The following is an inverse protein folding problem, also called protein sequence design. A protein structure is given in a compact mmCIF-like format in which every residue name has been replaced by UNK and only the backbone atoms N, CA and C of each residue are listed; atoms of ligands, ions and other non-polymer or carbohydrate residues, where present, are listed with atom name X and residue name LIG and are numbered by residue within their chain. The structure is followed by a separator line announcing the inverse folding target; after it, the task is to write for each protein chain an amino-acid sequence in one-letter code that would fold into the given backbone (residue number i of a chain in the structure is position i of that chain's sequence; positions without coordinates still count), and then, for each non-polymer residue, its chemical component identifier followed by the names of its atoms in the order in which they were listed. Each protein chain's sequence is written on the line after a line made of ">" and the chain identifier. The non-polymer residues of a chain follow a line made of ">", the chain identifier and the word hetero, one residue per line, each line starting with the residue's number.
data_IF_779267648240
#
_entry.id   IF_779267648240
#
_cell.length_a   1.000
_cell.length_b   1.000
_cell.length_c   1.000
_cell.angle_alpha   90.00
_cell.angle_beta   90.00
_cell.angle_gamma   90.00
#
_symmetry.space_group_name_H-M   'P 1'
#
loop_
_entity.id
_entity.type
_entity.pdbx_description
1 polymer ?
#
# COMPACT_ATOMS: atom_id res chain seq x y z
N UNK A 1 8.58 6.86 21.86
CA UNK A 1 8.11 6.97 20.62
C UNK A 1 7.10 7.86 20.58
N UNK A 2 6.88 8.37 19.33
CA UNK A 2 5.75 9.30 19.24
C UNK A 2 4.70 7.98 18.77
N UNK A 3 3.21 9.12 18.73
CA UNK A 3 2.05 7.58 18.19
C UNK A 3 2.07 7.63 16.44
N UNK A 4 3.04 8.69 16.06
CA UNK A 4 2.60 8.60 14.32
C UNK A 4 3.89 7.85 13.91
N UNK A 5 4.39 6.87 14.97
CA UNK A 5 5.40 6.41 14.39
C UNK A 5 4.63 4.38 15.03
N UNK A 6 3.24 4.53 14.85
CA UNK A 6 2.88 3.13 14.89
C UNK A 6 2.46 2.82 13.83
N UNK A 7 2.36 1.81 13.48
CA UNK A 7 1.67 0.53 12.12
C UNK A 7 0.56 0.03 12.81
N UNK A 8 -0.61 0.05 11.71
CA UNK A 8 -1.69 -0.37 12.12
C UNK A 8 -1.88 -1.91 11.16
N UNK A 9 -2.49 -2.80 11.37
CA UNK A 9 -2.40 -3.55 10.62
C UNK A 9 -2.98 -3.67 9.29
N UNK A 10 -3.55 -3.03 9.01
CA UNK A 10 -3.84 -2.51 7.56
C UNK A 10 -2.49 -1.90 6.77
N UNK A 11 -1.82 -1.06 7.53
CA UNK A 11 -0.55 -0.36 7.36
C UNK A 11 0.51 -1.61 6.77
N UNK A 12 0.43 -2.55 7.81
CA UNK A 12 1.52 -4.05 7.64
C UNK A 12 0.71 -4.67 6.85
N UNK A 13 -0.63 -4.92 6.55
CA UNK A 13 -1.04 -5.86 5.32
C UNK A 13 -0.52 -5.22 4.01
N UNK A 14 -0.55 -3.74 3.69
CA UNK A 14 -0.14 -3.41 2.21
C UNK A 14 1.36 -2.74 2.27
N UNK A 15 1.99 -2.84 3.36
CA UNK A 15 3.54 -3.09 2.97
C UNK A 15 3.86 -4.09 2.54
N UNK A 16 3.49 -5.08 3.10
CA UNK A 16 3.83 -7.03 3.14
C UNK A 16 3.33 -7.66 1.98
N UNK A 17 1.91 -7.30 1.09
CA UNK A 17 1.73 -7.67 0.10
C UNK A 17 3.02 -6.80 -1.29
N UNK A 18 2.88 -5.56 -0.72
CA UNK A 18 4.11 -5.18 -1.78
C UNK A 18 5.80 -5.01 -1.44
N UNK A 19 6.37 -5.95 -0.30
CA UNK A 19 7.48 -6.60 -0.85
C UNK A 19 7.71 -8.20 -1.38
N UNK A 20 6.45 -8.54 -0.76
CA UNK A 20 6.19 -10.28 -1.09
C UNK A 20 5.56 -10.25 -2.74
N UNK A 21 5.09 -9.05 -3.09
CA UNK A 21 4.48 -9.31 -4.60
C UNK A 21 2.94 -9.62 -4.95
N UNK A 22 2.39 -9.53 -3.46
CA UNK A 22 0.99 -10.09 -3.67
C UNK A 22 -0.26 -9.29 -4.99
N UNK A 23 1.00 -8.38 -5.93
CA UNK A 23 0.21 -7.69 -7.09
C UNK A 23 -0.51 -6.02 -7.08
N UNK A 24 -0.88 -5.52 -7.78
CA UNK A 24 -0.90 -4.23 -8.16
C UNK A 24 -2.69 -3.88 -7.47
N UNK A 25 -3.59 -4.63 -7.02
CA UNK A 25 -4.37 -4.62 -6.33
C UNK A 25 -4.75 -5.24 -4.80
N UNK A 26 -5.53 -4.57 -4.18
CA UNK A 26 -6.61 -5.42 -2.75
C UNK A 26 -7.93 -5.47 -3.70
N UNK A 27 -8.22 -7.14 -3.46
CA UNK A 27 -9.63 -7.25 -4.28
C UNK A 27 -10.48 -7.05 -2.66
N UNK A 28 -10.08 -7.79 -1.86
CA UNK A 28 -10.79 -8.25 -0.40
C UNK A 28 -9.75 -8.20 0.78
N UNK A 29 -10.05 -7.60 1.61
CA UNK A 29 -10.02 -7.54 3.06
C UNK A 29 -10.67 -8.14 4.23
N UNK A 30 -10.35 -8.58 5.39
CA UNK A 30 -11.17 -9.12 6.46
C UNK A 30 -10.29 -8.27 7.60
N UNK A 31 -10.79 -7.50 8.84
CA UNK A 31 -10.20 -7.22 9.62
C UNK A 31 -11.00 -7.37 10.92
N UNK A 32 -10.18 -7.53 12.06
CA UNK A 32 -11.02 -7.72 13.61
C UNK A 32 -11.66 -6.17 13.57
N UNK A 33 -11.47 -5.08 13.52
CA UNK A 33 -12.27 -4.17 13.93
C UNK A 33 -12.21 -3.30 13.01
N UNK A 34 -13.41 -1.94 12.78
CA UNK A 34 -13.60 -0.98 11.61
C UNK A 34 -12.21 -0.52 11.70
N UNK A 35 -11.74 0.15 10.44
CA UNK A 35 -10.58 0.62 10.55
C UNK A 35 -10.49 2.14 10.81
N UNK A 36 -9.73 2.52 11.25
CA UNK A 36 -9.63 3.93 11.80
C UNK A 36 -9.89 5.04 10.64
N UNK A 37 -9.73 6.53 10.79
CA UNK A 37 -9.76 7.20 9.95
C UNK A 37 -8.54 7.23 9.11
N UNK A 38 -7.25 7.03 9.48
CA UNK A 38 -5.95 6.89 8.97
C UNK A 38 -5.88 5.99 8.29
N UNK A 39 -6.24 4.58 8.24
CA UNK A 39 -6.15 3.83 7.72
C UNK A 39 -6.69 4.20 6.65
N UNK A 40 -7.87 3.95 6.95
CA UNK A 40 -9.19 4.06 5.39
C UNK A 40 -8.86 5.19 4.24
N UNK A 41 -8.05 6.52 4.89
CA UNK A 41 -7.13 7.31 4.03
C UNK A 41 -6.05 6.68 3.65
N UNK A 42 -5.07 5.88 4.24
CA UNK A 42 -4.08 5.71 3.92
C UNK A 42 -4.75 4.27 2.37
N UNK A 43 -5.76 3.42 2.99
CA UNK A 43 -6.00 2.98 1.36
C UNK A 43 -6.61 3.35 0.61
N UNK A 44 -6.64 5.06 -0.02
CA UNK A 44 -6.63 5.60 -1.03
C UNK A 44 -5.58 5.55 -2.09
N UNK A 45 -4.99 5.50 -1.29
CA UNK A 45 -3.34 5.47 -1.94
C UNK A 45 -3.41 4.07 -2.98
N UNK A 46 -4.39 3.18 -3.08
CA UNK A 46 -4.65 1.98 -3.79
C UNK A 46 -5.16 2.01 -4.96
N UNK A 47 -4.90 1.16 -6.09
CA UNK A 47 -5.98 1.10 -7.11
C UNK A 47 -7.30 1.14 -6.99
N UNK A 48 -7.92 1.41 -7.98
CA UNK A 48 -9.63 0.83 -7.76
C UNK A 48 -10.16 0.16 -6.43
N UNK A 49 -9.66 1.05 -5.10
CA UNK A 49 -9.96 0.81 -3.75
C UNK A 49 -11.26 1.41 -3.13
N UNK A 50 -12.32 1.73 -4.22
CA UNK A 50 -13.60 2.08 -4.00
C UNK A 50 -14.31 1.18 -3.97
N UNK A 51 -13.71 -0.11 -5.08
CA UNK A 51 -14.62 -1.64 -5.57
C UNK A 51 -14.05 -2.66 -4.73
N UNK A 52 -12.64 -2.75 -3.77
CA UNK A 52 -12.00 -3.19 -2.76
C UNK A 52 -13.19 -3.67 -1.81
N UNK A 53 -13.66 -4.94 -1.33
CA UNK A 53 -14.49 -5.70 -0.08
C UNK A 53 -13.84 -5.44 1.03
N UNK A 54 -14.23 -4.77 1.84
CA UNK A 54 -13.88 -5.31 3.56
C UNK A 54 -14.84 -5.72 4.06
N UNK A 55 -14.42 -6.63 4.70
CA UNK A 55 -15.39 -7.19 6.49
C UNK A 55 -14.90 -7.16 6.88
N UNK A 56 -15.88 -6.75 8.30
CA UNK A 56 -15.33 -6.37 9.92
C UNK A 56 -15.58 -7.31 10.66
N UNK A 57 -14.75 -8.45 11.02
CA UNK A 57 -15.24 -9.92 11.00
C UNK A 57 -16.40 -10.00 12.92
N UNK A 58 -16.27 -8.55 13.39
CA UNK A 58 -17.17 -8.43 14.80
C UNK A 58 -18.31 -7.25 14.40
N UNK A 59 -19.12 -7.16 13.16
CA UNK A 59 -20.08 -6.47 12.74
C UNK A 59 -20.45 -8.31 12.11
N UNK A 60 -21.55 -8.65 12.21
CA UNK A 60 -22.89 -9.27 11.50
C UNK A 60 -22.80 -8.90 10.42
N UNK A 61 -22.41 -7.72 9.49
CA UNK A 61 -22.32 -8.06 8.24
C UNK A 61 -21.22 -8.50 7.16
N UNK A 62 -21.71 -8.86 6.10
CA UNK A 62 -20.60 -9.49 5.46
C UNK A 62 -20.16 -8.28 4.39
N UNK A 63 -18.81 -8.67 3.67
CA UNK A 63 -18.21 -7.86 2.99
C UNK A 63 -18.95 -7.12 1.96
N UNK A 64 -18.81 -5.41 2.43
CA UNK A 64 -19.32 -4.33 1.22
C UNK A 64 -17.83 -3.48 1.30
N UNK A 65 -17.74 -2.55 0.21
CA UNK A 65 -16.82 -2.00 -0.33
C UNK A 65 -16.36 -0.89 0.25
N UNK A 66 -14.99 -0.96 0.12
CA UNK A 66 -14.25 0.22 1.01
C UNK A 66 -15.28 2.01 0.84
N UNK A 67 -15.73 2.13 -0.07
CA UNK A 67 -15.84 3.34 -0.81
C UNK A 67 -17.53 3.65 0.65
N UNK A 68 -18.69 2.63 0.89
CA UNK A 68 -19.39 2.60 1.96
C UNK A 68 -18.83 3.14 3.52
N UNK A 69 -17.34 3.21 3.62
CA UNK A 69 -16.59 3.46 4.99
C UNK A 69 -15.97 4.45 4.65
N UNK A 70 -15.58 5.02 4.05
CA UNK A 70 -15.06 6.47 3.30
C UNK A 70 -15.89 7.35 2.20
N UNK A 71 -17.01 7.83 2.41
CA UNK A 71 -17.84 8.30 1.36
C UNK A 71 -16.98 9.75 0.88
N UNK A 72 -16.88 10.10 -0.63
CA UNK A 72 -16.58 11.07 -1.21
C UNK A 72 -14.82 11.72 -0.21
N UNK A 73 -14.11 10.42 -0.78
CA UNK A 73 -12.61 10.26 -0.17
C UNK A 73 -11.59 11.67 -0.77
N UNK A 74 -11.03 11.93 -0.14
CA UNK A 74 -9.57 12.70 -0.88
C UNK A 74 -8.78 11.95 -1.09
N UNK A 75 -7.78 11.63 -2.16
CA UNK A 75 -7.09 10.80 -2.54
C UNK A 75 -5.87 10.86 -3.83
N UNK A 76 -5.27 10.76 -4.07
CA UNK A 76 -4.34 10.77 -5.38
C UNK A 76 -4.64 11.40 -6.38
N UNK A 77 -5.90 11.32 -6.64
CA UNK A 77 -6.06 12.14 -8.29
C UNK A 77 -7.48 13.03 -7.91
N UNK A 78 -6.92 13.76 -6.75
CA UNK A 78 -7.54 15.21 -6.47
C UNK A 78 -6.52 16.01 -6.74
N UNK A 79 -5.13 15.40 -6.67
CA UNK A 79 -3.53 16.09 -6.63
C UNK A 79 -2.97 15.79 -7.73
N UNK A 80 -3.23 14.89 -8.53
CA UNK A 80 -1.90 13.68 -9.49
C UNK A 80 -3.19 13.76 -10.90
N UNK A 81 -2.24 13.20 -11.92
CA UNK A 81 -3.10 12.87 -13.16
C UNK A 81 -3.33 11.48 -12.81
N UNK A 82 -4.35 10.80 -13.80
CA UNK A 82 -4.71 9.19 -13.56
C UNK A 82 -3.41 8.30 -14.65
N UNK A 83 -2.52 8.74 -15.08
CA UNK A 83 -1.31 8.06 -15.29
C UNK A 83 -0.26 8.02 -14.26
N UNK A 84 0.01 8.50 -13.07
CA UNK A 84 0.20 8.48 -12.14
C UNK A 84 0.34 6.92 -11.29
N UNK A 85 1.65 6.42 -11.38
CA UNK A 85 1.44 5.02 -10.05
C UNK A 85 1.16 5.48 -8.79
N UNK A 86 0.49 4.29 -8.35
CA UNK A 86 -0.16 4.56 -6.93
C UNK A 86 0.77 3.22 -6.41
N UNK A 87 0.71 3.32 -4.58
CA UNK A 87 1.93 2.31 -4.32
C UNK A 87 1.92 0.72 -4.57
N UNK A 88 0.79 0.04 -4.99
CA UNK A 88 1.58 -0.84 -5.39
C UNK A 88 1.66 -1.21 -6.87
N UNK A 89 1.46 -0.33 -7.76
CA UNK A 89 1.88 -0.37 -8.65
C UNK A 89 3.43 -0.47 -9.06
N UNK A 90 4.11 -0.78 -10.22
CA UNK A 90 5.20 -0.78 -10.24
C UNK A 90 5.54 -0.07 -10.93
N UNK A 91 6.89 0.89 -9.85
CA UNK A 91 7.39 2.39 -10.51
C UNK A 91 9.19 2.25 -10.15
N UNK A 92 9.37 2.48 -11.70
CA UNK A 92 11.26 2.67 -11.27
C UNK A 92 11.57 4.10 -11.58
N UNK A 93 12.11 4.55 -10.16
CA UNK A 93 12.40 6.27 -10.69
C UNK A 93 13.91 5.93 -11.52
N UNK A 94 14.62 4.82 -11.62
CA UNK A 94 15.81 5.16 -12.95
C UNK A 94 16.93 6.01 -12.11
N UNK A 95 17.09 5.90 -11.23
CA UNK A 95 18.14 6.61 -10.41
C UNK A 95 19.84 6.07 -10.41
N UNK A 96 20.49 6.78 -10.64
CA UNK A 96 21.89 6.16 -10.52
C UNK A 96 22.43 6.97 -10.22
N UNK A 97 23.66 6.64 -9.51
CA UNK A 97 24.81 6.90 -8.80
C UNK A 97 25.87 7.29 -9.82
N UNK A 98 25.96 8.44 -10.06
CA UNK A 98 27.04 8.91 -11.51
C UNK A 98 28.40 8.45 -11.16
N UNK A 99 28.92 8.14 -10.00
CA UNK A 99 30.39 7.96 -9.18
C UNK A 99 30.30 6.07 -9.80
N UNK A 100 31.22 5.38 -10.39
CA UNK A 100 31.84 4.50 -10.02
C UNK A 100 33.10 4.86 -10.02
N UNK A 101 33.55 5.09 -8.76
CA UNK A 101 34.58 4.99 -8.00
C UNK A 101 34.68 3.96 -6.34
N UNK A 102 34.60 2.44 -6.65
CA UNK A 102 34.89 2.10 -5.82
C UNK A 102 34.59 1.85 -4.60
N UNK A 103 33.62 0.84 -4.21
CA UNK A 103 33.13 -0.10 -3.17
C UNK A 103 31.90 0.22 -2.69
N UNK A 104 30.80 0.14 -3.83
CA UNK A 104 29.20 0.45 -3.48
C UNK A 104 28.67 -1.06 -3.09
N UNK A 105 29.66 -2.02 -2.64
CA UNK A 105 28.98 -3.51 -2.50
C UNK A 105 28.70 -2.97 -1.30
N UNK A 106 26.62 -2.85 -1.26
CA UNK A 106 25.36 -3.25 -0.05
C UNK A 106 25.15 -2.13 0.33
N UNK A 107 25.40 -1.16 -0.76
CA UNK A 107 23.87 0.26 -0.38
C UNK A 107 22.90 -0.73 -1.40
N UNK A 108 22.24 -2.15 -0.54
CA UNK A 108 20.92 -2.20 -0.62
C UNK A 108 19.38 -1.08 -0.95
N UNK A 109 19.11 -0.38 -1.84
CA UNK A 109 17.53 0.27 -1.68
C UNK A 109 16.71 -0.30 -1.67
N UNK A 110 16.37 -1.47 -0.68
CA UNK A 110 15.70 -2.28 0.02
C UNK A 110 14.65 -3.20 -0.70
N UNK A 111 15.25 -2.85 -2.30
CA UNK A 111 14.19 -3.27 -3.23
C UNK A 111 15.26 -5.06 -3.72
N UNK A 112 16.39 -4.87 -4.02
CA UNK A 112 17.07 -5.44 -4.70
C UNK A 112 17.13 -7.46 -4.16
N UNK A 113 17.05 -7.11 -2.57
CA UNK A 113 17.28 -8.23 -2.06
C UNK A 113 15.68 -9.07 -2.07
N UNK A 114 14.88 -8.11 -2.22
CA UNK A 114 13.07 -8.80 -2.50
C UNK A 114 12.91 -9.44 -3.53
N UNK A 115 13.81 -9.24 -4.51
CA UNK A 115 13.71 -9.27 -6.07
C UNK A 115 14.60 -10.76 -6.38
N UNK A 116 15.58 -11.31 -5.76
CA UNK A 116 16.12 -12.46 -5.49
C UNK A 116 15.49 -13.73 -5.11
N UNK A 117 14.25 -13.33 -4.78
CA UNK A 117 13.75 -14.77 -4.01
C UNK A 117 12.64 -15.87 -4.24
N UNK A 118 12.16 -15.95 -5.78
CA UNK A 118 11.39 -15.90 -6.17
C UNK A 118 11.58 -16.58 -7.75
N UNK A 119 13.03 -17.12 -8.40
CA UNK A 119 13.23 -17.81 -9.61
C UNK A 119 13.52 -19.37 -8.46
#
# INVERSE_FOLDING_TARGET
>A
LPLHHSIHAEQFLITNMSLHGGGPKVLYMAVSAAPCGHCRQFLQELRDVSTTMIMITNDDEGYRPIKDILPHPFGPFDLLTQDMPLVLDEHKNDIFFKDECENLGNLSNGYLESAKKND
#
